data_IF_136066623581
#
_entry.id   IF_136066623581
#
_cell.length_a   1.000
_cell.length_b   1.000
_cell.length_c   1.000
_cell.angle_alpha   90.00
_cell.angle_beta   90.00
_cell.angle_gamma   90.00
#
_symmetry.space_group_name_H-M   'P 1'
#
loop_
_entity.id
_entity.type
_entity.pdbx_description
1 polymer ?
#
# COMPACT_ATOMS: atom_id res chain seq x y z
N UNK A 1 -23.03 -5.47 12.39
CA UNK A 1 -22.22 -5.54 11.56
C UNK A 1 -21.12 -5.26 12.18
N UNK A 2 -19.88 -6.07 12.63
CA UNK A 2 -18.87 -5.12 14.12
C UNK A 2 -17.55 -4.42 12.91
N UNK A 3 -17.60 -4.08 13.54
CA UNK A 3 -16.02 -2.32 13.04
C UNK A 3 -14.86 -3.46 13.16
N UNK A 4 -14.77 -4.56 13.57
CA UNK A 4 -13.58 -5.89 13.82
C UNK A 4 -12.91 -6.18 12.85
N UNK A 5 -12.99 -5.59 11.46
CA UNK A 5 -12.00 -6.27 10.70
C UNK A 5 -11.10 -5.54 9.78
N UNK A 6 -10.65 -4.59 10.73
CA UNK A 6 -9.30 -3.80 9.97
C UNK A 6 -8.21 -4.36 10.36
N UNK A 7 -7.28 -4.75 9.16
CA UNK A 7 -6.03 -5.21 9.40
C UNK A 7 -5.11 -4.82 10.50
N UNK A 8 -4.87 -5.63 11.42
CA UNK A 8 -4.08 -4.90 13.25
C UNK A 8 -2.81 -5.01 12.17
N UNK A 9 -1.95 -3.91 11.96
CA UNK A 9 -0.95 -3.50 12.05
C UNK A 9 0.09 -4.42 12.92
N UNK A 10 0.63 -5.56 12.39
CA UNK A 10 1.56 -5.83 13.44
C UNK A 10 2.43 -5.44 13.59
N UNK A 11 3.23 -4.22 13.17
CA UNK A 11 4.71 -3.55 13.46
C UNK A 11 3.89 -2.54 14.57
N UNK A 12 2.85 -2.59 15.28
CA UNK A 12 2.75 -1.89 16.58
C UNK A 12 3.18 -3.18 17.72
N UNK A 13 4.22 -2.88 18.06
CA UNK A 13 4.09 -3.78 19.35
C UNK A 13 3.91 -2.93 20.46
N UNK A 14 2.87 -4.24 21.61
CA UNK A 14 1.58 -3.49 22.39
C UNK A 14 2.20 -3.01 24.06
N UNK A 15 3.77 -3.15 23.90
CA UNK A 15 4.55 -3.96 25.01
C UNK A 15 5.91 -3.42 25.18
N UNK A 16 6.00 -2.08 25.19
CA UNK A 16 7.24 -1.27 25.99
C UNK A 16 7.33 0.14 26.33
N UNK A 17 7.36 -0.52 27.71
CA UNK A 17 7.08 1.20 28.79
C UNK A 17 8.77 1.88 28.75
N UNK A 18 8.98 2.29 27.51
CA UNK A 18 10.50 2.95 27.56
C UNK A 18 10.17 4.17 25.88
N UNK A 19 10.17 5.55 26.60
CA UNK A 19 9.93 6.56 26.03
C UNK A 19 10.46 6.79 24.66
N UNK A 20 11.40 5.88 24.37
CA UNK A 20 12.60 5.60 23.49
C UNK A 20 12.04 4.64 22.17
N UNK A 21 11.53 4.05 22.02
CA UNK A 21 11.24 2.92 21.38
C UNK A 21 10.10 3.21 20.05
N UNK A 22 9.72 4.72 19.96
CA UNK A 22 8.96 4.99 18.69
C UNK A 22 9.69 4.91 17.82
N UNK A 23 9.10 4.08 16.25
CA UNK A 23 9.81 4.33 15.05
C UNK A 23 10.01 5.23 14.67
N UNK A 24 11.19 5.89 14.25
CA UNK A 24 11.53 7.36 13.39
C UNK A 24 11.72 7.20 12.51
N UNK A 25 11.32 5.66 11.53
CA UNK A 25 11.49 5.99 10.05
C UNK A 25 10.12 5.55 9.56
N UNK A 26 9.84 5.73 8.02
CA UNK A 26 8.32 5.98 7.72
C UNK A 26 9.01 5.07 6.57
N UNK A 27 8.07 3.45 6.23
CA UNK A 27 7.69 2.92 5.46
C UNK A 27 6.47 2.95 4.07
N UNK A 28 6.15 3.74 3.50
CA UNK A 28 4.84 3.81 2.83
C UNK A 28 4.65 3.25 1.51
N UNK A 29 3.72 2.78 1.60
CA UNK A 29 3.43 1.14 0.58
C UNK A 29 2.23 1.89 -0.22
N UNK A 30 2.39 2.23 -1.28
CA UNK A 30 1.86 2.69 -2.38
C UNK A 30 0.98 1.71 -3.66
N UNK A 31 -0.31 1.68 -3.23
CA UNK A 31 -0.80 1.19 -4.44
C UNK A 31 -1.77 1.69 -5.33
N UNK A 32 -1.57 1.86 -6.64
CA UNK A 32 -2.32 2.42 -7.65
C UNK A 32 -1.98 2.10 -9.10
N UNK A 33 -2.77 2.32 -9.85
CA UNK A 33 -3.33 2.24 -11.57
C UNK A 33 -2.19 2.76 -12.42
N UNK A 34 -2.42 2.10 -13.18
CA UNK A 34 -1.16 2.45 -14.53
C UNK A 34 -1.79 3.43 -15.26
N UNK A 35 -3.44 2.62 -15.65
CA UNK A 35 -4.16 3.42 -16.52
C UNK A 35 -4.08 4.90 -16.00
N UNK A 36 -3.78 5.55 -14.83
CA UNK A 36 -4.61 7.11 -14.08
C UNK A 36 -3.15 7.69 -14.11
N UNK A 37 -2.10 7.13 -14.59
CA UNK A 37 -1.11 7.61 -14.61
C UNK A 37 0.03 7.79 -13.50
N UNK A 38 1.08 8.16 -13.41
CA UNK A 38 2.12 7.70 -11.95
C UNK A 38 1.57 8.68 -10.90
N UNK A 39 2.51 8.34 -9.56
CA UNK A 39 1.79 9.16 -9.12
C UNK A 39 2.31 10.78 -8.63
N UNK A 40 1.47 11.63 -8.97
CA UNK A 40 1.73 13.30 -8.70
C UNK A 40 1.64 13.76 -7.71
N UNK A 41 1.95 15.34 -7.58
CA UNK A 41 3.75 15.01 -7.39
C UNK A 41 4.19 14.95 -6.21
N UNK A 42 5.37 14.62 -6.61
CA UNK A 42 6.23 14.46 -5.65
C UNK A 42 6.02 14.22 -3.84
N UNK A 43 6.82 12.90 -3.06
CA UNK A 43 7.61 12.14 -3.36
C UNK A 43 7.14 11.42 -4.30
N UNK A 44 7.98 10.63 -5.71
CA UNK A 44 7.94 9.58 -6.37
C UNK A 44 8.63 8.08 -5.65
N UNK A 45 7.71 7.39 -5.65
CA UNK A 45 8.40 6.22 -4.85
C UNK A 45 9.77 5.73 -5.29
N UNK A 46 10.75 5.67 -4.01
CA UNK A 46 12.31 5.09 -4.60
C UNK A 46 12.31 3.79 -5.10
N UNK A 47 11.24 2.78 -4.94
CA UNK A 47 10.62 1.45 -5.31
C UNK A 47 9.68 0.98 -6.17
N UNK A 48 9.99 1.21 -7.39
CA UNK A 48 8.34 0.95 -7.73
C UNK A 48 8.18 0.04 -8.57
N UNK A 49 7.07 -1.15 -8.32
CA UNK A 49 7.08 -2.52 -8.99
C UNK A 49 5.99 -3.06 -9.63
N UNK A 50 5.46 -3.29 -11.01
CA UNK A 50 4.81 -3.22 -12.08
C UNK A 50 3.97 -5.12 -11.84
N UNK A 51 3.16 -5.27 -11.19
CA UNK A 51 2.62 -6.59 -10.84
C UNK A 51 1.37 -6.95 -12.31
N UNK A 52 1.27 -6.65 -13.54
CA UNK A 52 0.73 -6.45 -14.18
C UNK A 52 0.70 -8.04 -15.34
N UNK A 53 2.00 -8.52 -14.83
CA UNK A 53 1.93 -9.76 -15.58
C UNK A 53 1.77 -10.93 -14.87
N UNK A 54 1.64 -10.99 -13.78
CA UNK A 54 0.80 -11.52 -12.53
C UNK A 54 -0.66 -12.04 -12.85
N UNK A 55 -0.63 -13.57 -12.76
CA UNK A 55 -2.06 -14.21 -12.94
C UNK A 55 -3.28 -13.40 -12.14
N UNK A 56 -3.90 -12.96 -12.91
CA UNK A 56 -5.78 -12.39 -12.47
C UNK A 56 -6.24 -13.64 -11.87
N UNK A 57 -6.74 -13.04 -10.95
CA UNK A 57 -8.10 -13.71 -10.10
C UNK A 57 -8.93 -13.93 -11.05
N UNK A 58 -9.45 -15.15 -10.85
CA UNK A 58 -11.20 -15.32 -11.70
C UNK A 58 -11.80 -14.48 -11.60
N UNK A 59 -12.87 -13.86 -12.50
CA UNK A 59 -13.67 -12.81 -12.86
C UNK A 59 -14.80 -12.95 -11.79
N UNK A 60 -15.52 -13.96 -10.85
CA UNK A 60 -15.76 -14.06 -9.91
C UNK A 60 -15.43 -13.34 -8.31
N UNK A 61 -14.59 -13.94 -8.73
CA UNK A 61 -13.87 -12.85 -7.35
C UNK A 61 -13.27 -11.69 -7.23
N UNK A 62 -12.99 -10.89 -8.65
CA UNK A 62 -12.85 -9.60 -9.08
C UNK A 62 -14.11 -8.89 -8.97
N UNK A 63 -15.09 -9.37 -9.48
CA UNK A 63 -16.36 -8.30 -9.03
C UNK A 63 -16.41 -8.52 -7.51
N UNK A 64 -16.90 -9.32 -7.07
CA UNK A 64 -17.16 -9.46 -5.37
C UNK A 64 -16.45 -9.19 -4.38
N UNK A 65 -15.19 -8.39 -4.70
CA UNK A 65 -13.72 -8.33 -3.95
C UNK A 65 -13.04 -7.58 -4.40
N UNK A 66 -11.79 -6.91 -3.85
CA UNK A 66 -10.98 -6.01 -3.97
C UNK A 66 -9.92 -6.77 -3.36
N UNK A 67 -8.35 -5.81 -3.92
CA UNK A 67 -7.35 -6.58 -3.49
C UNK A 67 -7.24 -6.45 -1.58
N UNK A 68 -8.08 -6.05 -1.18
CA UNK A 68 -7.83 -5.11 0.35
C UNK A 68 -9.01 -6.62 1.13
N UNK A 69 -9.55 -7.17 0.62
CA UNK A 69 -10.18 -8.29 0.92
C UNK A 69 -9.98 -9.89 1.49
N UNK A 70 -9.94 -10.51 2.39
CA UNK A 70 -9.16 -11.47 3.01
C UNK A 70 -9.36 -13.14 1.75
N UNK A 71 -10.72 -13.05 1.10
CA UNK A 71 -10.73 -14.16 -0.38
C UNK A 71 -10.29 -13.86 -1.26
N UNK A 72 -10.16 -12.32 -1.85
CA UNK A 72 -9.40 -12.07 -2.51
C UNK A 72 -7.58 -12.41 -2.55
N UNK A 73 -7.03 -12.35 -1.63
CA UNK A 73 -5.66 -12.29 -1.30
C UNK A 73 -5.60 -13.98 -0.88
N UNK A 74 -6.06 -13.98 -0.18
CA UNK A 74 -5.99 -15.73 -0.34
C UNK A 74 -5.82 -16.17 -1.50
N UNK A 75 -6.90 -16.42 -2.99
CA UNK A 75 -6.90 -16.98 -3.97
C UNK A 75 -5.71 -16.51 -4.87
N UNK A 76 -5.15 -14.43 -4.43
CA UNK A 76 -4.06 -14.32 -5.04
C UNK A 76 -2.80 -14.97 -5.01
N UNK A 77 -2.84 -15.03 -3.77
CA UNK A 77 -1.83 -16.08 -2.96
C UNK A 77 -0.99 -17.22 -2.96
N UNK A 78 -2.48 -17.63 -3.61
CA UNK A 78 -2.30 -19.42 -4.13
C UNK A 78 -1.50 -19.65 -5.29
N UNK A 79 -1.23 -18.64 -6.23
CA UNK A 79 0.15 -19.04 -7.35
C UNK A 79 1.19 -18.38 -7.03
N UNK A 80 2.00 -19.56 -6.96
CA UNK A 80 3.22 -19.96 -6.86
C UNK A 80 4.16 -18.30 -7.23
N UNK A 81 3.61 -17.65 -9.16
CA UNK A 81 3.94 -16.76 -9.22
C UNK A 81 3.72 -15.84 -8.74
N UNK A 82 2.85 -15.54 -7.82
CA UNK A 82 2.60 -14.44 -7.19
C UNK A 82 3.70 -14.32 -5.71
N UNK A 83 3.40 -15.42 -5.21
CA UNK A 83 4.45 -15.65 -4.08
C UNK A 83 5.69 -15.33 -4.35
N UNK A 84 6.57 -16.25 -4.98
CA UNK A 84 7.63 -15.13 -5.76
C UNK A 84 7.41 -14.39 -5.83
N UNK A 85 6.94 -13.65 -6.73
CA UNK A 85 7.16 -12.07 -6.97
C UNK A 85 6.97 -11.09 -5.78
N UNK A 86 6.12 -11.57 -4.89
CA UNK A 86 5.85 -10.58 -3.21
C UNK A 86 7.28 -10.84 -2.55
N UNK A 87 8.34 -11.83 -2.14
CA UNK A 87 9.05 -12.28 -1.57
C UNK A 87 10.36 -11.59 -2.32
N UNK A 88 10.39 -11.37 -3.78
CA UNK A 88 11.37 -10.55 -4.88
C UNK A 88 11.23 -9.31 -4.16
N UNK A 89 10.12 -8.48 -4.05
CA UNK A 89 9.70 -7.17 -3.77
C UNK A 89 10.11 -6.97 -2.02
N UNK A 90 9.97 -7.70 -1.20
CA UNK A 90 10.18 -7.95 -0.21
C UNK A 90 11.59 -7.77 0.54
N UNK A 91 12.97 -8.55 -0.51
CA UNK A 91 13.31 -8.90 -0.45
C UNK A 91 14.76 -6.96 -1.11
N UNK A 92 13.89 -6.73 -2.23
CA UNK A 92 14.46 -5.42 -2.71
C UNK A 92 13.93 -4.33 -2.09
N UNK A 93 12.97 -4.22 -1.39
CA UNK A 93 12.27 -3.08 -0.10
C UNK A 93 13.75 -3.26 1.40
N UNK A 94 13.86 -4.60 1.89
CA UNK A 94 14.63 -4.75 2.39
C UNK A 94 16.37 -3.77 2.34
N UNK A 95 16.88 -4.53 1.33
CA UNK A 95 17.63 -4.25 0.60
C UNK A 95 17.91 -2.67 0.74
N UNK A 96 17.02 -1.90 0.07
CA UNK A 96 17.06 -1.09 0.53
C UNK A 96 16.73 0.17 1.65
N UNK A 97 15.90 -0.33 2.36
CA UNK A 97 16.31 -0.02 3.76
C UNK A 97 17.60 -0.19 4.74
N UNK A 98 18.53 -1.18 4.68
CA UNK A 98 19.36 -1.69 5.19
C UNK A 98 20.44 -0.53 4.51
N UNK A 99 20.48 -0.16 2.99
CA UNK A 99 21.91 0.64 2.06
C UNK A 99 20.76 2.66 2.88
N UNK A 100 19.32 2.55 3.42
CA UNK A 100 18.95 3.60 3.70
C UNK A 100 19.36 3.79 4.81
N UNK A 101 19.75 2.92 5.84
CA UNK A 101 20.37 2.85 7.50
C UNK A 101 21.88 3.29 7.27
N UNK A 102 22.67 2.70 6.63
CA UNK A 102 24.12 3.21 6.24
C UNK A 102 24.48 3.82 6.34
N UNK A 103 23.69 4.80 5.50
CA UNK A 103 24.06 6.33 4.29
C UNK A 103 23.75 7.14 5.40
N UNK A 104 23.43 7.03 7.10
CA UNK A 104 23.31 8.11 7.88
C UNK A 104 24.01 8.56 9.48
N UNK A 105 24.99 7.51 9.10
CA UNK A 105 25.74 7.13 10.14
C UNK A 105 27.38 8.20 9.48
N UNK A 106 27.47 8.20 8.41
CA UNK A 106 29.02 9.15 8.08
C UNK A 106 28.58 10.44 7.21
N UNK A 107 27.75 11.68 7.65
CA UNK A 107 27.96 12.59 6.95
C UNK A 107 27.26 14.00 7.56
N UNK A 108 28.27 13.99 9.07
CA UNK A 108 28.21 15.48 9.63
C UNK A 108 29.11 16.21 9.27
N UNK A 109 28.57 16.60 7.97
CA UNK A 109 29.35 18.08 7.18
C UNK A 109 29.14 18.10 5.92
N UNK A 110 27.96 19.40 5.68
CA UNK A 110 27.68 19.81 4.36
C UNK A 110 26.84 20.65 4.36
N UNK A 111 26.81 22.05 3.90
CA UNK A 111 25.83 22.83 3.57
C UNK A 111 25.22 22.44 2.48
N UNK A 112 23.56 22.72 2.53
CA UNK A 112 22.99 23.46 1.44
C UNK A 112 21.88 23.62 1.97
N UNK A 113 21.25 24.97 1.76
CA UNK A 113 20.23 25.73 1.86
C UNK A 113 19.11 25.30 1.26
N UNK A 114 17.63 24.63 1.60
CA UNK A 114 16.51 25.27 1.99
C UNK A 114 15.57 24.04 2.93
N UNK A 115 15.09 24.72 3.64
CA UNK A 115 14.25 24.06 5.03
C UNK A 115 12.90 24.83 4.92
N UNK A 116 12.10 23.85 4.48
CA UNK A 116 10.69 23.56 4.75
C UNK A 116 10.83 22.64 6.01
N UNK A 117 11.37 23.37 7.14
CA UNK A 117 10.99 22.56 8.43
C UNK A 117 9.62 22.24 8.80
N UNK A 118 9.17 21.50 9.00
CA UNK A 118 7.97 20.23 9.65
C UNK A 118 8.42 18.98 9.92
N UNK A 119 9.21 18.68 11.00
CA UNK A 119 8.66 17.31 11.97
C UNK A 119 9.54 16.27 11.54
N UNK A 120 10.16 15.62 12.54
CA UNK A 120 10.57 14.59 12.98
C UNK A 120 11.79 14.20 12.01
N UNK A 121 13.29 14.20 12.64
CA UNK A 121 14.20 13.46 11.96
C UNK A 121 14.47 11.91 11.37
N UNK A 122 13.35 11.02 10.96
CA UNK A 122 12.74 10.36 10.41
C UNK A 122 13.14 10.47 9.23
N UNK A 123 13.59 8.77 8.26
CA UNK A 123 13.77 8.70 7.07
C UNK A 123 12.66 8.14 6.40
N UNK A 124 12.42 8.33 5.12
CA UNK A 124 11.17 7.93 4.92
C UNK A 124 10.95 7.28 3.17
N UNK A 125 11.15 5.68 3.30
CA UNK A 125 10.94 5.18 2.42
C UNK A 125 9.32 5.04 1.45
N UNK A 126 9.42 5.18 0.09
CA UNK A 126 8.36 4.90 -0.66
C UNK A 126 8.86 3.86 -1.67
N UNK A 127 7.68 3.65 -1.63
CA UNK A 127 7.61 1.91 -2.33
C UNK A 127 6.06 2.02 -2.84
N UNK A 128 6.07 1.72 -4.29
CA UNK A 128 5.00 2.32 -5.51
C UNK A 128 4.77 0.81 -6.11
N UNK A 129 3.16 0.28 -5.99
CA UNK A 129 3.23 -1.05 -6.76
C UNK A 129 1.86 -0.90 -7.29
N UNK A 130 2.22 -1.25 -8.65
CA UNK A 130 1.06 -0.98 -9.51
C UNK A 130 0.14 -1.87 -10.64
N UNK A 131 -1.05 -1.88 -10.71
CA UNK A 131 -1.51 -2.81 -11.85
C UNK A 131 -2.28 -1.77 -12.34
N UNK A 132 -3.41 -2.53 -13.30
CA UNK A 132 -3.60 -2.08 -14.24
C UNK A 132 -4.60 -0.93 -13.93
N UNK A 133 -5.99 -1.13 -13.28
CA UNK A 133 -6.75 -0.26 -12.51
C UNK A 133 -6.53 0.38 -10.89
N UNK A 134 -5.67 -0.62 -10.61
CA UNK A 134 -5.20 -0.09 -9.31
C UNK A 134 -5.65 -0.31 -8.03
N UNK A 135 -7.24 -1.35 -8.23
CA UNK A 135 -8.10 -2.51 -7.44
C UNK A 135 -7.93 -3.41 -6.54
N UNK A 136 -7.20 -4.35 -7.32
CA UNK A 136 -7.18 -5.47 -6.91
C UNK A 136 -5.57 -6.26 -6.97
N UNK A 137 -4.75 -6.81 -8.22
CA UNK A 137 -3.48 -7.13 -7.80
C UNK A 137 -2.44 -6.21 -7.10
N UNK A 138 -2.88 -5.08 -7.27
CA UNK A 138 -1.77 -4.25 -6.60
C UNK A 138 -1.91 -3.44 -4.96
N UNK A 139 -3.20 -4.16 -4.81
CA UNK A 139 -3.84 -3.47 -3.46
C UNK A 139 -3.53 -5.20 -2.50
N UNK A 140 -3.55 -6.02 -3.39
CA UNK A 140 -3.38 -7.46 -2.27
C UNK A 140 -2.25 -7.07 -2.46
N UNK A 141 -0.90 -7.46 -3.47
CA UNK A 141 0.19 -7.44 -3.31
C UNK A 141 0.51 -6.40 -2.26
N UNK A 142 0.09 -5.08 -1.95
CA UNK A 142 0.60 -3.93 -0.54
C UNK A 142 0.18 -4.05 0.54
N UNK A 143 -1.30 -4.90 0.52
CA UNK A 143 -1.92 -5.96 1.49
C UNK A 143 -0.76 -6.89 2.48
N UNK A 144 -0.14 -7.51 1.53
CA UNK A 144 0.58 -8.71 2.04
C UNK A 144 2.18 -8.05 2.68
N UNK A 145 2.50 -7.02 1.78
CA UNK A 145 3.78 -6.84 1.93
C UNK A 145 3.35 -5.81 3.34
N UNK A 146 2.47 -5.46 3.71
CA UNK A 146 1.93 -4.90 5.21
C UNK A 146 2.15 -5.70 6.45
N UNK A 147 1.91 -6.96 5.78
CA UNK A 147 1.90 -8.19 6.47
C UNK A 147 3.62 -8.90 7.14
N UNK A 148 3.98 -8.21 6.35
CA UNK A 148 5.74 -8.45 6.54
C UNK A 148 6.26 -8.22 7.66
N UNK A 149 7.09 -8.95 8.34
CA UNK A 149 8.10 -8.26 9.52
C UNK A 149 8.87 -7.63 9.08
N UNK A 150 8.91 -6.20 9.53
CA UNK A 150 10.27 -4.98 8.94
C UNK A 150 10.80 -4.99 10.24
N UNK A 151 11.96 -4.17 10.10
CA UNK A 151 12.69 -4.05 10.92
C UNK A 151 11.79 -2.97 12.19
N UNK A 152 12.26 -2.94 13.22
CA UNK A 152 11.70 -1.99 14.58
C UNK A 152 11.19 -0.65 14.31
N UNK A 153 12.75 -0.36 13.46
CA UNK A 153 12.54 1.42 13.50
C UNK A 153 11.68 1.86 12.16
N UNK A 154 11.33 0.96 11.85
CA UNK A 154 10.13 1.18 10.65
C UNK A 154 8.35 1.09 10.93
N UNK A 155 7.97 2.31 10.56
CA UNK A 155 6.57 2.60 11.08
C UNK A 155 6.04 2.64 9.32
N UNK A 156 5.30 0.96 9.45
CA UNK A 156 4.34 0.87 8.04
C UNK A 156 3.20 1.57 7.54
N UNK A 157 3.45 2.41 6.89
CA UNK A 157 2.06 3.05 6.36
C UNK A 157 1.38 2.30 4.87
N UNK A 158 -0.01 2.42 4.89
CA UNK A 158 -0.76 2.05 3.52
C UNK A 158 -1.47 2.41 2.82
N UNK A 159 -1.02 2.80 1.48
CA UNK A 159 -1.97 3.87 0.93
C UNK A 159 -2.49 3.14 -0.29
N UNK A 160 -3.92 3.53 -0.64
CA UNK A 160 -4.53 2.87 -1.55
C UNK A 160 -5.19 3.56 -2.64
N UNK A 161 -4.57 4.58 -3.19
CA UNK A 161 -5.12 5.67 -4.53
C UNK A 161 -6.11 5.64 -4.95
N UNK A 162 -6.40 4.28 -5.76
CA UNK A 162 -7.40 4.03 -6.62
C UNK A 162 -8.85 3.33 -5.94
N UNK A 163 -8.88 2.97 -4.39
CA UNK A 163 -9.45 1.68 -4.08
C UNK A 163 -10.82 3.18 -3.38
N UNK A 164 -10.61 4.07 -2.83
CA UNK A 164 -11.60 5.56 -2.39
C UNK A 164 -12.65 5.34 -3.18
N UNK A 165 -11.96 5.84 -4.70
CA UNK A 165 -13.31 6.50 -5.44
C UNK A 165 -14.15 5.48 -6.18
N UNK A 166 -14.14 3.93 -6.09
CA UNK A 166 -15.10 3.40 -6.34
C UNK A 166 -15.98 3.04 -5.52
N UNK A 167 -15.73 3.35 -4.25
CA UNK A 167 -17.02 3.42 -2.92
C UNK A 167 -18.26 4.47 -3.87
N UNK A 168 -17.83 5.62 -3.95
CA UNK A 168 -18.39 6.83 -4.58
C UNK A 168 -19.31 6.63 -5.98
N UNK A 169 -18.70 5.62 -6.92
CA UNK A 169 -19.09 5.22 -8.21
C UNK A 169 -20.24 4.40 -7.59
N UNK A 170 -20.23 3.26 -7.04
CA UNK A 170 -21.06 2.28 -6.54
C UNK A 170 -21.70 2.90 -6.20
N UNK A 171 -22.00 3.95 -5.19
CA UNK A 171 -23.40 4.51 -4.70
C UNK A 171 -24.02 5.36 -5.37
N UNK A 172 -23.18 5.98 -6.23
CA UNK A 172 -23.93 6.82 -7.25
C UNK A 172 -24.87 6.11 -8.36
N UNK A 173 -24.35 4.78 -8.65
CA UNK A 173 -24.68 3.69 -9.71
C UNK A 173 -26.57 2.90 -8.43
N UNK A 174 -26.08 3.24 -7.66
CA UNK A 174 -27.59 2.47 -7.01
C UNK A 174 -28.11 3.78 -6.48
N UNK A 175 -27.54 4.56 -6.18
CA UNK A 175 -28.68 5.87 -6.16
C UNK A 175 -29.19 6.24 -7.81
N UNK A 176 -28.96 5.85 -8.60
CA UNK A 176 -29.14 6.26 -10.01
C UNK A 176 -30.37 5.19 -10.47
N UNK A 177 -29.98 3.86 -10.04
CA UNK A 177 -30.89 2.91 -10.22
C UNK A 177 -32.32 3.03 -9.72
N UNK A 178 -31.93 3.40 -8.59
CA UNK A 178 -33.58 3.56 -7.67
C UNK A 178 -33.91 4.85 -8.05
N UNK A 179 -33.55 5.75 -8.19
CA UNK A 179 -34.56 6.55 -8.99
C UNK A 179 -35.02 6.13 -10.20
N UNK A 180 -34.38 5.31 -10.76
CA UNK A 180 -35.16 4.13 -12.24
C UNK A 180 -36.43 3.78 -11.89
N UNK A 181 -35.98 3.05 -10.58
CA UNK A 181 -37.18 2.55 -10.52
C UNK A 181 -38.25 3.15 -9.85
N UNK A 182 -37.92 4.35 -8.97
CA UNK A 182 -39.02 5.39 -8.52
C UNK A 182 -39.62 5.91 -9.51
N UNK A 183 -38.97 6.21 -10.64
CA UNK A 183 -39.80 6.87 -11.88
C UNK A 183 -40.56 6.07 -12.95
N UNK A 184 -40.69 4.86 -12.36
CA UNK A 184 -41.65 4.06 -13.34
C UNK A 184 -41.65 4.57 -15.12
N UNK A 185 -40.30 4.31 -15.59
CA UNK A 185 -40.29 4.27 -16.65
C UNK A 185 -41.46 3.26 -17.74
N UNK A 186 -43.11 3.70 -17.95
CA UNK A 186 -43.55 3.45 -18.90
C UNK A 186 -43.43 3.76 -20.44
#
# INVERSE_FOLDING_TARGET
MSDDDLPQNTNRDSNSDSDSDLPTHRLILTSFSHRRGPLHPSPTPGLLFDVRALPNPPKPIRDAYTGASKPFRAHFMASEAVHNRVADIVAAVRAHLDAAHEDGEDKGKGKDEDKDKDGDGGREVRVGVRCELGVHRSVACVEELARVRWPAEWHVEVVHRDLVQRRSERDKEKRTRRVREEMGDE
#
